data_IF_517494335771
#
_entry.id   IF_517494335771
#
_cell.length_a   1.000
_cell.length_b   1.000
_cell.length_c   1.000
_cell.angle_alpha   90.00
_cell.angle_beta   90.00
_cell.angle_gamma   90.00
#
_symmetry.space_group_name_H-M   'P 1'
#
loop_
_entity.id
_entity.type
_entity.pdbx_description
1 polymer ?
#
# COMPACT_ATOMS: atom_id res chain seq x y z
N UNK A 1 -42.96 -40.02 14.73
CA UNK A 1 -41.75 -39.87 13.49
C UNK A 1 -42.01 -38.09 13.60
N UNK A 2 -41.58 -37.83 14.69
CA UNK A 2 -41.37 -35.76 15.01
C UNK A 2 -40.22 -35.66 15.95
N UNK A 3 -39.65 -37.08 16.54
CA UNK A 3 -38.05 -36.04 17.32
C UNK A 3 -36.60 -35.85 16.78
N UNK A 4 -36.62 -36.54 15.11
CA UNK A 4 -35.62 -36.82 14.93
C UNK A 4 -35.26 -35.41 13.90
N UNK A 5 -36.46 -34.63 13.60
CA UNK A 5 -36.60 -33.37 12.57
C UNK A 5 -35.76 -32.30 13.63
N UNK A 6 -36.55 -31.70 14.58
CA UNK A 6 -36.15 -31.12 15.37
C UNK A 6 -34.63 -31.02 15.79
N UNK A 7 -34.18 -32.43 16.35
CA UNK A 7 -32.61 -31.61 16.48
C UNK A 7 -31.26 -31.22 15.53
N UNK A 8 -32.19 -31.77 14.15
CA UNK A 8 -31.24 -31.48 12.66
C UNK A 8 -31.47 -29.97 12.73
N UNK A 9 -32.48 -29.29 12.96
CA UNK A 9 -33.18 -27.55 12.72
C UNK A 9 -32.04 -26.95 13.83
N UNK A 10 -31.59 -27.61 15.29
CA UNK A 10 -31.20 -27.03 16.12
C UNK A 10 -29.46 -26.91 15.18
N UNK A 11 -29.54 -27.92 15.49
CA UNK A 11 -27.88 -28.50 14.86
C UNK A 11 -27.40 -27.31 13.71
N UNK A 12 -28.13 -27.02 12.36
CA UNK A 12 -27.95 -26.23 11.48
C UNK A 12 -28.59 -24.60 12.22
N UNK A 13 -29.14 -24.17 12.61
CA UNK A 13 -28.97 -22.99 12.97
C UNK A 13 -27.74 -22.20 14.35
N UNK A 14 -27.72 -23.45 15.11
CA UNK A 14 -26.27 -23.20 16.01
C UNK A 14 -24.83 -23.18 15.54
N UNK A 15 -25.06 -23.87 13.75
CA UNK A 15 -23.69 -23.41 12.84
C UNK A 15 -23.56 -22.18 12.42
N UNK A 16 -25.01 -21.68 11.94
CA UNK A 16 -25.30 -20.30 11.51
C UNK A 16 -24.92 -19.59 12.65
N UNK A 17 -25.12 -19.30 13.21
CA UNK A 17 -24.95 -18.05 14.68
C UNK A 17 -22.92 -18.46 14.84
N UNK A 18 -22.23 -19.41 14.67
CA UNK A 18 -21.18 -19.64 14.81
C UNK A 18 -20.33 -18.99 13.64
N UNK A 19 -20.91 -19.42 12.43
CA UNK A 19 -19.99 -18.66 11.37
C UNK A 19 -20.21 -16.88 11.55
N UNK A 20 -21.47 -16.83 11.62
CA UNK A 20 -21.76 -15.26 12.10
C UNK A 20 -20.76 -14.34 12.96
N UNK A 21 -20.49 -14.92 13.96
CA UNK A 21 -19.52 -14.49 15.04
C UNK A 21 -18.03 -14.84 14.73
N UNK A 22 -17.66 -16.04 13.78
CA UNK A 22 -16.72 -15.64 12.97
C UNK A 22 -16.50 -14.90 12.21
N UNK A 23 -17.22 -14.69 11.43
CA UNK A 23 -17.24 -13.52 10.34
C UNK A 23 -17.00 -12.00 11.15
N UNK A 24 -17.85 -11.42 11.85
CA UNK A 24 -17.66 -10.22 12.71
C UNK A 24 -16.37 -10.15 13.63
N UNK A 25 -15.52 -11.55 14.01
CA UNK A 25 -14.44 -11.28 14.70
C UNK A 25 -13.08 -11.03 13.68
N UNK A 26 -13.85 -11.33 12.52
CA UNK A 26 -12.24 -11.76 11.67
C UNK A 26 -12.33 -10.06 10.92
N UNK A 27 -13.62 -9.64 10.53
CA UNK A 27 -14.05 -8.38 10.02
C UNK A 27 -13.37 -7.39 10.83
N UNK A 28 -13.43 -7.65 12.34
CA UNK A 28 -13.05 -6.86 14.20
C UNK A 28 -11.27 -7.17 13.97
N UNK A 29 -10.91 -8.27 13.64
CA UNK A 29 -9.25 -8.13 13.73
C UNK A 29 -9.03 -7.41 12.15
N UNK A 30 -9.28 -7.95 11.34
CA UNK A 30 -9.04 -7.20 9.49
C UNK A 30 -9.07 -6.04 9.82
N UNK A 31 -10.33 -4.97 10.71
CA UNK A 31 -10.60 -3.21 11.26
C UNK A 31 -8.80 -3.08 12.01
N UNK A 32 -8.61 -3.88 13.08
CA UNK A 32 -7.35 -3.36 13.87
C UNK A 32 -5.90 -3.72 13.37
N UNK A 33 -6.07 -4.75 12.45
CA UNK A 33 -4.79 -4.62 11.73
C UNK A 33 -4.61 -3.80 10.59
N UNK A 34 -5.38 -3.44 9.58
CA UNK A 34 -5.27 -2.08 9.06
C UNK A 34 -4.99 -1.22 9.73
N UNK A 35 -5.44 -0.62 10.42
CA UNK A 35 -4.46 0.64 11.65
C UNK A 35 -3.22 0.48 12.06
N UNK A 36 -2.30 -1.29 11.77
CA UNK A 36 -1.15 -1.34 11.90
C UNK A 36 -0.35 -1.28 10.59
N UNK A 37 -0.89 -1.63 10.20
CA UNK A 37 -0.01 -1.44 8.48
C UNK A 37 -0.44 0.06 8.09
N UNK A 38 -1.12 0.69 8.03
CA UNK A 38 -0.82 1.57 7.37
C UNK A 38 -1.80 2.97 8.34
N UNK A 39 -1.12 3.54 9.12
CA UNK A 39 -1.50 4.85 9.88
C UNK A 39 -2.02 5.68 9.81
N UNK A 40 -3.45 5.34 9.11
CA UNK A 40 -3.92 6.30 8.51
C UNK A 40 -5.38 6.52 8.86
N UNK A 41 -6.34 7.27 9.29
CA UNK A 41 -7.55 7.49 10.23
C UNK A 41 -8.78 7.24 9.15
N UNK A 42 -9.39 5.81 9.46
CA UNK A 42 -10.81 5.49 8.85
C UNK A 42 -11.56 6.28 9.09
N UNK A 43 -11.88 7.68 8.60
CA UNK A 43 -13.69 8.32 8.20
C UNK A 43 -14.69 7.47 8.18
N UNK A 44 -15.43 6.78 8.68
CA UNK A 44 -16.68 5.61 7.80
C UNK A 44 -17.69 6.44 7.69
N UNK A 45 -17.99 7.16 6.27
CA UNK A 45 -19.08 7.55 6.37
C UNK A 45 -20.16 6.56 5.83
N UNK A 46 -20.81 6.10 7.05
CA UNK A 46 -22.20 4.78 6.59
C UNK A 46 -23.53 5.61 6.30
N UNK A 47 -23.77 5.03 4.79
CA UNK A 47 -25.44 5.03 4.73
C UNK A 47 -25.45 4.03 3.65
N UNK A 48 -26.11 3.20 3.46
CA UNK A 48 -26.44 1.84 3.03
C UNK A 48 -28.54 2.36 2.57
N UNK A 49 -28.65 2.75 1.54
CA UNK A 49 -29.87 2.51 1.02
C UNK A 49 -30.04 2.34 -0.09
N UNK A 50 -30.95 1.62 -0.59
CA UNK A 50 -30.76 0.77 -2.23
C UNK A 50 -31.88 1.54 -3.42
N UNK A 51 -32.11 1.18 -4.53
CA UNK A 51 -32.58 0.63 -5.51
C UNK A 51 -33.15 2.22 -5.83
N UNK A 52 -32.73 2.61 -6.85
CA UNK A 52 -33.34 2.80 -8.71
C UNK A 52 -34.60 4.05 -8.59
N UNK A 53 -34.62 5.18 -8.73
CA UNK A 53 -35.53 5.74 -9.69
C UNK A 53 -35.18 7.49 -9.24
N UNK A 54 -35.29 7.99 -10.87
CA UNK A 54 -35.55 9.04 -11.38
C UNK A 54 -34.16 9.60 -11.83
N UNK A 55 -33.81 9.12 -13.16
CA UNK A 55 -33.43 10.13 -14.42
C UNK A 55 -34.21 12.05 -14.09
N UNK A 56 -33.95 12.61 -14.56
CA UNK A 56 -33.90 13.32 -15.35
C UNK A 56 -33.22 14.90 -15.03
N UNK A 57 -32.38 14.74 -16.41
CA UNK A 57 -32.21 16.16 -16.96
C UNK A 57 -31.50 17.62 -16.29
N UNK A 58 -30.40 17.81 -17.47
CA UNK A 58 -30.25 19.23 -17.82
C UNK A 58 -28.85 19.20 -17.16
N UNK A 59 -27.81 19.80 -18.24
CA UNK A 59 -27.23 20.72 -19.11
C UNK A 59 -26.72 21.66 -18.67
N UNK A 60 -25.50 22.47 -18.56
CA UNK A 60 -25.31 23.48 -19.06
C UNK A 60 -24.91 24.62 -18.63
N UNK A 61 -23.68 25.09 -18.54
CA UNK A 61 -23.45 26.34 -18.71
C UNK A 61 -23.47 27.73 -17.47
N UNK A 62 -22.45 28.25 -17.16
CA UNK A 62 -21.47 29.13 -17.43
C UNK A 62 -20.78 29.85 -16.02
N UNK A 63 -19.40 30.47 -16.73
CA UNK A 63 -18.58 31.52 -15.98
C UNK A 63 -19.09 32.48 -15.32
N UNK A 64 -19.74 33.18 -14.49
CA UNK A 64 -19.30 34.83 -14.39
C UNK A 64 -18.79 34.90 -12.78
N UNK A 65 -17.97 35.98 -13.16
CA UNK A 65 -17.59 37.02 -11.66
C UNK A 65 -18.20 38.08 -11.39
N UNK A 66 -19.37 38.58 -10.06
CA UNK A 66 -18.98 40.23 -9.74
C UNK A 66 -18.78 39.82 -7.97
N UNK A 67 -18.06 40.54 -7.22
CA UNK A 67 -17.98 41.35 -5.98
C UNK A 67 -19.22 41.91 -6.09
N UNK A 68 -19.90 41.09 -4.48
CA UNK A 68 -20.01 42.75 -3.31
C UNK A 68 -20.47 41.83 -2.23
N UNK A 69 -19.95 42.24 -0.82
CA UNK A 69 -20.30 42.65 0.53
C UNK A 69 -21.46 42.05 1.10
N UNK A 70 -21.10 42.44 2.48
CA UNK A 70 -21.98 42.71 3.43
C UNK A 70 -22.97 41.50 4.42
N UNK A 71 -22.43 41.20 5.45
CA UNK A 71 -22.94 40.73 6.71
C UNK A 71 -23.35 39.08 7.23
N UNK A 72 -23.50 38.04 7.04
CA UNK A 72 -23.27 37.58 8.24
C UNK A 72 -21.77 36.71 8.90
N UNK A 73 -21.40 37.04 9.51
CA UNK A 73 -20.39 36.54 10.24
C UNK A 73 -20.93 35.82 11.42
N UNK A 74 -20.60 34.80 11.11
CA UNK A 74 -20.83 33.55 12.24
C UNK A 74 -20.47 33.52 13.59
N UNK A 75 -20.91 33.30 14.45
CA UNK A 75 -20.26 32.86 16.06
C UNK A 75 -18.63 32.12 16.09
N UNK A 76 -18.41 31.72 15.08
CA UNK A 76 -17.60 30.79 14.58
C UNK A 76 -16.21 31.20 14.20
N UNK A 77 -16.84 32.46 13.35
CA UNK A 77 -15.58 33.35 12.70
C UNK A 77 -14.69 34.24 13.97
N UNK A 78 -15.71 34.47 14.79
CA UNK A 78 -14.78 35.50 15.89
C UNK A 78 -13.86 35.25 16.68
N UNK A 79 -14.02 33.45 16.87
CA UNK A 79 -13.07 32.77 17.70
C UNK A 79 -11.82 32.17 16.79
N UNK A 80 -11.85 32.45 15.19
CA UNK A 80 -10.82 31.51 14.70
C UNK A 80 -10.07 33.15 14.59
N UNK A 81 -10.33 34.73 14.08
CA UNK A 81 -9.99 36.16 14.51
C UNK A 81 -8.86 36.47 15.79
N UNK A 82 -9.73 35.83 16.79
CA UNK A 82 -8.80 35.63 18.22
C UNK A 82 -7.79 34.76 18.68
N UNK A 83 -7.85 33.37 17.86
CA UNK A 83 -6.68 32.36 17.88
C UNK A 83 -5.36 32.50 17.10
N UNK A 84 -5.78 33.42 15.95
CA UNK A 84 -5.13 34.05 14.85
C UNK A 84 -4.11 35.14 15.54
N UNK A 85 -4.58 36.03 16.47
CA UNK A 85 -3.97 37.12 17.03
C UNK A 85 -2.98 36.92 18.64
N UNK A 86 -3.46 35.60 19.41
CA UNK A 86 -2.61 35.29 19.95
C UNK A 86 -1.16 34.32 19.68
N UNK A 87 -0.94 33.96 18.41
CA UNK A 87 0.12 33.25 17.84
C UNK A 87 1.17 33.88 16.80
N UNK A 88 0.68 35.23 16.75
CA UNK A 88 1.59 36.23 16.02
C UNK A 88 1.74 36.99 17.01
N UNK A 89 1.84 37.00 18.36
CA UNK A 89 2.27 38.01 19.60
C UNK A 89 3.66 37.71 19.86
N UNK A 90 4.23 36.67 19.83
CA UNK A 90 5.42 35.59 20.22
C UNK A 90 6.92 36.24 19.19
N UNK A 91 6.77 36.88 18.17
CA UNK A 91 8.08 37.22 17.65
C UNK A 91 8.21 38.62 17.12
N UNK A 92 8.62 39.27 17.67
CA UNK A 92 9.04 40.59 17.76
C UNK A 92 9.41 41.25 18.86
N UNK A 93 10.22 42.22 18.98
CA UNK A 93 11.69 42.26 18.13
C UNK A 93 12.58 43.34 19.24
N UNK A 94 13.52 43.26 18.89
CA UNK A 94 14.97 43.55 19.71
C UNK A 94 15.91 43.81 18.59
N UNK A 95 16.20 44.95 18.07
CA UNK A 95 17.18 45.34 17.86
C UNK A 95 18.32 46.08 18.47
N UNK A 96 19.40 45.46 18.69
CA UNK A 96 20.81 46.10 19.21
C UNK A 96 21.42 47.19 18.37
N UNK A 97 22.16 48.08 18.05
CA UNK A 97 23.80 48.22 17.36
C UNK A 97 25.11 48.45 18.49
N UNK A 98 26.13 48.66 17.41
CA UNK A 98 27.64 47.68 17.37
C UNK A 98 28.04 49.11 17.83
N UNK A 99 29.24 48.87 19.06
CA UNK A 99 30.24 49.44 18.60
C UNK A 99 31.14 48.22 19.19
N UNK A 100 32.46 48.18 18.50
CA UNK A 100 33.77 47.94 18.72
C UNK A 100 34.64 47.23 19.37
N UNK A 101 35.26 46.35 18.85
CA UNK A 101 36.69 45.80 18.86
C UNK A 101 37.05 45.47 20.55
N UNK A 102 37.98 43.85 20.31
CA UNK A 102 39.07 44.06 20.96
C UNK A 102 39.41 42.47 20.54
N UNK A 103 40.54 42.40 20.36
CA UNK A 103 41.02 41.03 19.67
C UNK A 103 41.55 40.51 20.99
N UNK A 104 40.94 38.84 21.13
CA UNK A 104 41.91 38.10 21.76
C UNK A 104 41.88 36.32 21.06
N UNK A 105 43.27 36.29 20.84
CA UNK A 105 43.20 34.73 20.03
C UNK A 105 42.72 33.45 20.87
N UNK A 106 42.08 32.31 20.72
CA UNK A 106 42.54 31.42 20.60
C UNK A 106 40.97 30.52 20.09
N UNK A 107 42.02 29.00 19.67
CA UNK A 107 41.72 27.75 19.53
C UNK A 107 40.21 27.56 18.76
N UNK A 108 40.76 27.18 17.71
CA UNK A 108 40.15 25.53 16.75
C UNK A 108 38.93 25.45 17.00
N UNK A 109 38.08 25.12 15.89
CA UNK A 109 36.77 24.15 15.01
C UNK A 109 35.62 24.22 16.01
N UNK A 110 34.10 24.24 15.03
CA UNK A 110 34.26 23.08 14.34
C UNK A 110 34.01 23.17 12.83
N UNK A 111 34.46 21.99 12.08
CA UNK A 111 33.91 21.79 10.81
C UNK A 111 32.38 21.85 10.16
N UNK A 112 32.09 23.06 9.30
CA UNK A 112 30.47 22.76 8.52
C UNK A 112 30.35 21.48 8.12
N UNK A 113 29.76 21.09 8.79
CA UNK A 113 28.83 19.91 8.73
C UNK A 113 27.82 20.35 7.49
N UNK A 114 28.64 19.63 6.17
CA UNK A 114 27.78 19.81 5.03
C UNK A 114 26.46 18.53 5.28
N UNK A 115 25.73 18.73 4.85
CA UNK A 115 24.56 17.69 5.18
C UNK A 115 24.90 16.60 3.96
N UNK A 116 25.58 15.34 4.75
CA UNK A 116 25.78 14.12 3.66
C UNK A 116 24.55 14.28 2.52
N UNK A 117 24.67 14.09 1.17
CA UNK A 117 24.10 14.14 0.05
C UNK A 117 22.78 12.96 0.69
N UNK A 118 22.85 12.23 1.27
CA UNK A 118 21.60 11.15 2.01
C UNK A 118 20.52 12.22 2.61
N UNK A 119 21.12 13.52 3.23
CA UNK A 119 19.72 14.64 4.05
C UNK A 119 19.19 15.26 3.13
N UNK A 120 19.70 15.37 1.91
CA UNK A 120 18.77 16.00 0.74
C UNK A 120 17.76 15.97 0.16
N UNK A 121 17.68 13.69 0.23
CA UNK A 121 16.80 13.09 -0.73
C UNK A 121 15.59 13.22 0.10
N UNK A 122 14.50 14.04 -0.49
CA UNK A 122 12.73 13.56 0.04
C UNK A 122 12.65 12.09 -0.22
N UNK A 123 12.46 11.44 0.73
CA UNK A 123 11.90 9.86 0.14
C UNK A 123 9.97 10.30 0.88
N UNK A 124 9.30 9.61 0.51
CA UNK A 124 7.94 9.43 0.72
C UNK A 124 7.22 9.32 2.12
N UNK A 125 6.51 9.83 2.87
CA UNK A 125 6.40 9.77 4.16
C UNK A 125 6.06 8.56 4.96
N UNK A 126 5.89 7.34 3.86
CA UNK A 126 6.01 6.29 4.66
C UNK A 126 7.59 6.17 4.92
N UNK A 127 8.36 6.05 4.12
CA UNK A 127 10.03 6.35 5.14
C UNK A 127 10.24 7.29 5.66
N UNK A 128 10.41 6.93 6.95
CA UNK A 128 11.11 8.24 8.20
C UNK A 128 12.03 7.89 8.46
N UNK A 129 12.70 8.79 9.37
CA UNK A 129 14.08 9.00 9.76
C UNK A 129 14.22 7.48 10.69
N UNK A 130 13.40 6.79 11.55
CA UNK A 130 13.36 5.55 12.15
C UNK A 130 13.32 4.32 11.21
N UNK A 131 12.98 4.05 10.04
CA UNK A 131 12.52 3.28 9.08
C UNK A 131 14.24 2.58 9.32
N UNK A 132 13.93 1.41 9.60
CA UNK A 132 14.75 0.55 9.14
C UNK A 132 15.54 0.11 7.59
N UNK A 133 17.11 0.17 7.52
CA UNK A 133 17.57 0.34 5.82
C UNK A 133 17.24 -0.61 5.48
N UNK A 134 16.97 -1.70 5.61
CA UNK A 134 16.33 -2.62 4.26
C UNK A 134 14.76 -2.15 3.80
N UNK A 135 14.09 -1.27 4.58
CA UNK A 135 12.87 -0.86 3.86
C UNK A 135 13.09 0.35 3.42
N UNK A 136 13.95 1.12 3.58
CA UNK A 136 14.67 2.30 2.68
C UNK A 136 15.08 2.01 1.59
N UNK A 137 15.76 0.90 1.24
CA UNK A 137 16.28 0.43 -0.20
C UNK A 137 15.74 -0.31 -0.54
N UNK A 138 14.48 -0.88 0.14
CA UNK A 138 13.73 -1.48 -1.07
C UNK A 138 12.90 -0.12 -1.25
N UNK A 139 12.25 1.21 -0.65
CA UNK A 139 12.04 1.84 -1.45
C UNK A 139 12.71 2.57 -2.85
N UNK A 140 13.69 3.09 -2.29
CA UNK A 140 14.69 3.92 -2.82
C UNK A 140 14.93 2.60 -4.42
N UNK A 141 15.47 1.13 -4.12
CA UNK A 141 15.67 0.70 -5.47
C UNK A 141 14.64 -0.28 -6.01
N UNK A 142 13.64 -0.53 -5.41
CA UNK A 142 12.61 -1.64 -5.73
C UNK A 142 11.39 -0.81 -6.23
N UNK A 143 10.46 -0.01 -5.10
CA UNK A 143 9.47 0.03 -4.84
C UNK A 143 8.97 1.23 -6.28
N UNK A 144 8.03 0.71 -7.08
CA UNK A 144 7.83 1.55 -7.90
C UNK A 144 8.52 1.54 -9.45
N UNK A 145 9.75 0.91 -9.34
CA UNK A 145 10.47 0.60 -10.62
C UNK A 145 9.72 -0.69 -11.48
N UNK A 146 9.52 -0.53 -12.85
CA UNK A 146 8.73 -1.80 -13.73
C UNK A 146 9.43 -2.88 -13.41
N UNK A 147 8.51 -3.87 -13.30
CA UNK A 147 9.16 -5.68 -13.30
C UNK A 147 8.36 -6.22 -14.15
N UNK A 148 9.45 -6.83 -14.82
CA UNK A 148 8.57 -7.99 -16.17
C UNK A 148 9.50 -9.05 -15.83
N UNK A 149 9.89 -9.38 -15.15
CA UNK A 149 9.96 -10.97 -14.86
C UNK A 149 9.11 -11.84 -14.41
N UNK A 150 8.92 -13.00 -14.31
CA UNK A 150 7.45 -13.84 -13.81
C UNK A 150 8.07 -14.43 -13.03
N UNK A 151 9.15 -14.67 -12.20
CA UNK A 151 9.45 -14.75 -11.00
C UNK A 151 9.31 -13.94 -10.15
N UNK A 152 10.13 -13.06 -10.14
CA UNK A 152 10.00 -11.66 -9.59
C UNK A 152 8.61 -11.23 -9.11
N UNK A 153 7.80 -10.86 -10.18
CA UNK A 153 6.63 -10.45 -10.26
C UNK A 153 5.72 -11.59 -8.98
N UNK A 154 5.75 -13.10 -9.48
CA UNK A 154 5.33 -14.15 -8.61
C UNK A 154 5.85 -13.61 -6.91
N UNK A 155 7.09 -13.79 -6.75
CA UNK A 155 7.90 -13.42 -5.36
C UNK A 155 7.31 -12.19 -5.01
N UNK A 156 7.27 -10.61 -5.87
CA UNK A 156 6.44 -9.74 -5.72
C UNK A 156 4.83 -9.80 -4.94
N UNK A 157 4.16 -10.59 -5.28
CA UNK A 157 2.94 -11.14 -5.24
C UNK A 157 2.71 -12.10 -3.59
N UNK A 158 3.78 -12.62 -3.96
CA UNK A 158 3.56 -13.17 -2.23
C UNK A 158 3.51 -13.16 -1.14
N UNK A 159 5.18 -11.72 -1.76
CA UNK A 159 5.64 -10.91 -0.46
C UNK A 159 4.21 -9.93 -0.01
N UNK A 160 3.63 -9.09 -0.91
CA UNK A 160 2.49 -8.32 -0.64
C UNK A 160 1.73 -9.27 0.16
N UNK A 161 1.03 -10.57 0.15
CA UNK A 161 0.42 -11.12 0.66
C UNK A 161 0.54 -11.48 2.11
N UNK A 162 2.13 -11.35 2.47
CA UNK A 162 2.39 -11.67 3.49
C UNK A 162 2.19 -9.97 4.47
N UNK A 163 1.97 -9.08 3.77
CA UNK A 163 0.94 -7.39 4.93
C UNK A 163 -0.09 -8.03 5.51
N UNK A 164 -0.54 -9.34 5.40
CA UNK A 164 -1.55 -9.54 6.75
C UNK A 164 -0.63 -10.21 7.81
N UNK A 165 0.34 -10.65 7.67
CA UNK A 165 0.77 -11.16 8.84
C UNK A 165 1.81 -10.71 9.27
N UNK A 166 2.91 -9.48 8.50
CA UNK A 166 3.86 -8.42 8.70
C UNK A 166 3.88 -7.74 8.26
N UNK A 167 4.94 -6.67 9.02
CA UNK A 167 4.82 -5.31 8.02
C UNK A 167 6.08 -5.51 7.07
N UNK A 168 6.03 -4.60 6.09
CA UNK A 168 7.41 -4.51 4.91
C UNK A 168 8.80 -4.76 6.02
N UNK A 169 8.84 -4.44 6.69
CA UNK A 169 10.81 -4.69 7.45
C UNK A 169 10.88 -5.63 7.58
N UNK A 170 9.75 -6.47 8.40
CA UNK A 170 9.62 -7.83 8.66
C UNK A 170 9.79 -8.86 7.63
N UNK A 171 9.38 -8.56 6.09
CA UNK A 171 8.90 -9.48 5.09
C UNK A 171 10.25 -9.38 4.39
N UNK A 172 10.85 -8.21 4.27
CA UNK A 172 12.13 -7.48 3.73
C UNK A 172 13.46 -8.37 4.42
N UNK A 173 13.31 -8.34 5.86
CA UNK A 173 14.37 -9.14 6.34
C UNK A 173 14.64 -10.44 6.61
N UNK A 174 13.45 -11.07 5.70
CA UNK A 174 13.20 -12.52 5.28
C UNK A 174 13.15 -12.75 4.24
N UNK A 175 13.62 -12.00 2.66
CA UNK A 175 13.32 -12.02 2.03
C UNK A 175 13.65 -13.25 1.04
N UNK A 176 15.37 -13.21 1.41
CA UNK A 176 16.36 -14.10 0.63
C UNK A 176 15.80 -15.49 1.13
N UNK A 177 15.90 -15.76 2.35
CA UNK A 177 15.52 -17.11 3.30
C UNK A 177 14.23 -17.46 2.52
N UNK A 178 12.82 -16.49 2.11
CA UNK A 178 11.69 -16.88 1.92
C UNK A 178 11.58 -16.70 0.22
N UNK A 179 12.85 -16.42 -0.27
CA UNK A 179 13.27 -16.99 -1.88
C UNK A 179 13.71 -18.24 -2.07
N UNK A 180 14.54 -18.44 -1.24
CA UNK A 180 15.47 -19.93 -1.34
C UNK A 180 13.60 -21.11 -0.82
N UNK A 181 13.51 -20.76 0.18
CA UNK A 181 12.40 -21.40 0.60
C UNK A 181 11.41 -21.97 -0.77
N UNK A 182 11.20 -21.18 -1.43
CA UNK A 182 10.18 -21.27 -2.68
C UNK A 182 11.32 -21.37 -3.78
N UNK A 183 12.16 -21.68 -3.86
CA UNK A 183 13.42 -22.20 -4.62
C UNK A 183 13.56 -21.37 -6.44
N UNK A 184 13.24 -19.80 -5.67
CA UNK A 184 13.53 -18.51 -6.36
C UNK A 184 12.13 -18.39 -7.17
N UNK A 185 11.08 -18.31 -6.47
CA UNK A 185 9.59 -18.21 -7.25
C UNK A 185 9.45 -18.86 -8.43
N UNK A 186 10.14 -19.62 -8.49
CA UNK A 186 9.75 -20.42 -10.17
C UNK A 186 8.65 -21.48 -9.92
N UNK A 187 7.51 -20.78 -10.60
CA UNK A 187 6.17 -21.19 -10.67
C UNK A 187 6.02 -23.03 -11.06
N UNK A 188 6.96 -23.28 -11.82
CA UNK A 188 6.80 -24.91 -11.82
C UNK A 188 7.59 -25.60 -11.20
N UNK A 189 8.73 -24.82 -10.00
CA UNK A 189 9.03 -25.88 -9.29
C UNK A 189 7.94 -25.95 -7.91
N UNK A 190 7.99 -24.07 -7.76
CA UNK A 190 6.77 -24.54 -6.10
C UNK A 190 5.44 -25.37 -6.87
N UNK A 191 4.61 -25.49 -7.54
CA UNK A 191 3.17 -25.97 -7.95
C UNK A 191 4.02 -27.17 -7.85
N UNK A 192 5.03 -28.27 -7.83
CA UNK A 192 4.90 -29.36 -7.81
C UNK A 192 5.52 -29.60 -6.57
N UNK A 193 5.51 -28.61 -5.42
CA UNK A 193 5.91 -29.09 -4.39
C UNK A 193 4.86 -29.84 -3.05
N UNK A 194 5.81 -31.35 -2.76
CA UNK A 194 4.57 -32.39 -2.27
C UNK A 194 4.47 -31.76 -0.97
N UNK A 195 3.23 -32.60 0.10
CA UNK A 195 2.75 -32.23 1.45
C UNK A 195 4.34 -32.46 2.05
N UNK A 196 5.57 -33.66 2.09
CA UNK A 196 6.46 -33.15 2.94
C UNK A 196 7.20 -31.95 2.78
N UNK A 197 7.52 -31.58 1.47
CA UNK A 197 8.02 -30.41 1.59
C UNK A 197 7.46 -29.19 2.18
N UNK A 198 6.08 -29.23 1.82
CA UNK A 198 5.30 -27.75 2.71
C UNK A 198 5.24 -28.12 4.12
N UNK A 199 5.35 -28.94 4.81
CA UNK A 199 5.50 -29.57 6.01
C UNK A 199 6.67 -28.64 6.63
N UNK A 200 7.77 -29.27 6.04
CA UNK A 200 9.09 -28.60 6.22
C UNK A 200 9.03 -27.05 6.15
N UNK A 201 8.49 -26.61 5.43
CA UNK A 201 8.29 -25.13 5.11
C UNK A 201 7.60 -24.75 6.34
N UNK A 202 6.66 -25.11 6.93
CA UNK A 202 5.71 -25.10 7.92
C UNK A 202 6.56 -24.61 9.10
N UNK A 203 7.46 -26.02 9.35
CA UNK A 203 7.89 -26.38 10.56
C UNK A 203 9.15 -25.30 10.57
N UNK A 204 9.63 -24.93 9.71
CA UNK A 204 10.65 -23.83 9.65
C UNK A 204 10.68 -22.35 10.34
N UNK A 205 10.96 -22.41 11.51
CA UNK A 205 11.17 -21.16 12.65
C UNK A 205 11.15 -20.17 12.10
N UNK A 206 12.63 -19.61 11.11
CA UNK A 206 13.27 -18.53 10.79
C UNK A 206 12.24 -18.00 9.26
N UNK A 207 11.13 -18.78 9.33
CA UNK A 207 10.32 -18.61 8.25
C UNK A 207 9.27 -18.12 8.74
N UNK A 208 8.61 -18.55 9.60
CA UNK A 208 7.86 -18.17 10.49
C UNK A 208 6.94 -17.90 9.91
N UNK A 209 6.00 -18.96 8.84
CA UNK A 209 4.94 -18.49 7.73
C UNK A 209 3.85 -19.22 7.97
N UNK A 210 2.85 -18.75 8.60
CA UNK A 210 1.84 -19.65 9.11
C UNK A 210 1.16 -20.77 7.71
N UNK A 211 0.62 -21.79 8.18
CA UNK A 211 0.40 -23.24 7.19
C UNK A 211 -0.38 -22.64 5.69
N UNK A 212 -1.58 -21.45 6.26
CA UNK A 212 -1.98 -20.93 5.56
C UNK A 212 -1.38 -20.18 4.00
N UNK A 213 -0.49 -19.54 4.55
CA UNK A 213 0.58 -18.66 3.47
C UNK A 213 1.32 -19.85 3.40
N UNK A 214 1.74 -20.89 3.08
CA UNK A 214 3.14 -21.70 2.77
C UNK A 214 1.96 -22.17 1.57
N UNK A 215 0.62 -22.88 2.06
CA UNK A 215 -0.19 -23.39 1.38
C UNK A 215 -0.42 -22.40 0.14
N UNK A 216 -1.07 -21.32 0.41
CA UNK A 216 -1.38 -20.72 -0.75
C UNK A 216 -0.26 -20.21 -1.35
N UNK A 217 0.90 -19.81 -1.23
CA UNK A 217 2.08 -19.75 -2.36
C UNK A 217 2.14 -20.36 -2.67
N UNK A 218 1.80 -22.00 -3.12
CA UNK A 218 1.96 -23.22 -3.39
C UNK A 218 0.97 -23.15 -4.06
N UNK A 219 -0.41 -23.19 -4.16
CA UNK A 219 -1.67 -23.02 -4.69
C UNK A 219 -1.78 -21.85 -5.98
N UNK A 220 -1.15 -20.60 -5.63
CA UNK A 220 -0.56 -19.40 -6.58
C UNK A 220 0.05 -19.98 -7.91
N UNK A 221 1.47 -20.58 -7.26
CA UNK A 221 1.96 -20.86 -8.54
C UNK A 221 1.67 -21.91 -9.32
N UNK A 222 0.64 -22.80 -8.97
CA UNK A 222 -0.24 -23.92 -9.64
C UNK A 222 -1.37 -23.02 -10.81
N UNK A 223 -1.48 -21.55 -10.14
CA UNK A 223 -2.44 -21.23 -11.27
C UNK A 223 -1.36 -20.02 -12.06
N UNK A 224 -0.23 -19.60 -11.55
CA UNK A 224 0.46 -19.39 -12.54
C UNK A 224 0.91 -20.01 -13.76
N UNK A 225 1.22 -21.12 -13.30
CA UNK A 225 1.42 -22.09 -14.45
C UNK A 225 0.38 -22.71 -15.25
N UNK A 226 -0.94 -22.31 -15.00
CA UNK A 226 -2.22 -21.99 -15.93
C UNK A 226 -2.20 -21.29 -16.73
N UNK A 227 -2.05 -19.99 -16.58
CA UNK A 227 -1.45 -18.73 -17.05
C UNK A 227 -0.84 -18.44 -18.07
N UNK A 228 0.59 -19.12 -17.64
CA UNK A 228 1.97 -18.90 -18.70
C UNK A 228 1.47 -19.76 -19.70
N UNK A 229 0.47 -20.55 -19.67
CA UNK A 229 -0.16 -21.78 -20.76
C UNK A 229 -1.19 -20.77 -21.57
N UNK A 230 -1.75 -19.90 -21.36
CA UNK A 230 -2.80 -19.44 -21.97
C UNK A 230 -2.21 -17.96 -22.35
N UNK A 231 -1.74 -17.57 -21.50
CA UNK A 231 -0.67 -16.38 -21.94
C UNK A 231 0.29 -16.13 -22.40
N UNK A 232 1.45 -17.46 -22.13
CA UNK A 232 2.62 -16.89 -22.39
C UNK A 232 3.43 -16.82 -21.30
N UNK A 233 3.04 -15.93 -20.81
CA UNK A 233 4.17 -15.42 -18.67
C UNK A 233 2.98 -14.57 -18.06
N UNK A 234 3.29 -14.43 -16.80
CA UNK A 234 2.70 -14.19 -15.85
C UNK A 234 2.69 -12.87 -15.93
N UNK A 235 3.91 -12.14 -16.46
CA UNK A 235 3.95 -10.98 -16.67
C UNK A 235 2.99 -10.36 -17.87
N UNK A 236 3.45 -10.96 -19.25
CA UNK A 236 2.02 -10.84 -19.95
C UNK A 236 0.98 -10.56 -19.69
N UNK A 237 -0.09 -11.22 -18.83
CA UNK A 237 -1.12 -11.48 -17.92
C UNK A 237 -1.23 -10.16 -17.22
N UNK A 238 -0.34 -10.04 -16.44
CA UNK A 238 -0.61 -8.97 -15.28
C UNK A 238 -0.55 -7.59 -15.73
N UNK A 239 0.63 -7.44 -16.90
CA UNK A 239 0.76 -6.17 -17.34
C UNK A 239 -0.30 -5.29 -18.63
N UNK A 240 -1.09 -6.79 -19.06
CA UNK A 240 -2.18 -6.75 -19.84
C UNK A 240 -3.22 -5.99 -19.25
N UNK A 241 -3.33 -6.01 -18.14
CA UNK A 241 -4.26 -5.09 -17.40
C UNK A 241 -4.14 -3.63 -17.62
N UNK A 242 -3.24 -3.15 -17.70
CA UNK A 242 -2.17 -1.43 -17.36
C UNK A 242 -2.27 -1.43 -19.09
N UNK A 243 -2.85 -2.52 -19.92
CA UNK A 243 -2.21 -1.67 -21.39
C UNK A 243 -0.85 -1.62 -21.81
N UNK A 244 -0.11 -2.65 -21.08
CA UNK A 244 1.25 -2.66 -21.15
C UNK A 244 2.15 -1.06 -20.44
N UNK A 245 1.43 -0.60 -20.06
CA UNK A 245 1.96 0.71 -19.43
C UNK A 245 2.13 1.20 -18.26
N UNK A 246 2.77 1.55 -16.74
CA UNK A 246 2.42 1.96 -15.51
C UNK A 246 1.81 2.90 -15.83
N UNK A 247 0.67 3.28 -14.62
CA UNK A 247 -0.16 4.27 -14.38
C UNK A 247 1.01 5.32 -13.52
N UNK A 248 0.42 6.41 -14.03
CA UNK A 248 1.35 7.41 -13.37
C UNK A 248 0.61 7.87 -12.88
N UNK A 249 0.89 8.18 -11.62
CA UNK A 249 -0.01 9.52 -10.56
C UNK A 249 0.84 10.42 -10.19
N UNK A 250 0.25 11.34 -9.77
CA UNK A 250 0.87 12.63 -9.40
C UNK A 250 -0.03 12.81 -7.50
N UNK A 251 0.57 12.50 -7.10
CA UNK A 251 0.05 12.64 -5.43
C UNK A 251 1.33 13.10 -5.01
N UNK A 252 0.21 14.16 -4.53
CA UNK A 252 1.20 15.24 -3.48
C UNK A 252 1.38 14.73 -2.14
N UNK A 253 0.09 14.20 -1.40
CA UNK A 253 0.10 13.79 -0.09
C UNK A 253 -0.16 12.84 -0.01
N UNK A 254 0.21 11.66 0.86
CA UNK A 254 0.17 10.66 1.30
C UNK A 254 -0.73 10.37 1.79
N UNK A 255 -2.27 10.96 2.13
CA UNK A 255 -3.58 10.72 2.04
C UNK A 255 -4.28 10.27 1.18
N UNK A 256 -3.93 11.07 0.16
CA UNK A 256 -4.26 10.86 -1.44
C UNK A 256 -4.33 9.64 -2.25
N UNK A 257 -2.91 9.13 -1.59
CA UNK A 257 -2.37 7.53 -2.22
C UNK A 257 -3.38 6.37 -1.70
N UNK A 258 -4.33 5.91 -2.50
CA UNK A 258 -5.64 5.02 -2.37
C UNK A 258 -4.87 4.00 -1.72
N UNK A 259 -5.81 2.63 -0.79
CA UNK A 259 -5.40 1.42 -0.31
C UNK A 259 -6.03 0.59 -1.55
N UNK A 260 -6.50 1.21 -2.58
CA UNK A 260 -7.60 -0.17 -3.84
C UNK A 260 -7.70 0.94 -4.41
N UNK A 261 -7.86 0.73 -6.03
CA UNK A 261 -8.09 1.14 -7.18
C UNK A 261 -9.24 0.28 -7.82
N UNK A 262 -10.60 0.80 -8.51
CA UNK A 262 -11.22 0.00 -9.24
C UNK A 262 -10.59 -0.98 -10.37
N UNK A 263 -8.90 -0.48 -10.48
CA UNK A 263 -8.12 -1.85 -11.64
C UNK A 263 -7.78 -2.93 -10.90
N UNK A 264 -7.10 -2.59 -9.24
CA UNK A 264 -7.30 -3.64 -8.55
C UNK A 264 -8.18 -4.29 -8.18
N UNK A 265 -9.50 -3.89 -8.27
CA UNK A 265 -10.60 -4.34 -7.93
C UNK A 265 -10.88 -5.63 -8.88
N UNK A 266 -10.77 -5.27 -10.04
CA UNK A 266 -11.13 -5.72 -11.39
C UNK A 266 -9.88 -7.03 -11.31
N UNK A 267 -9.02 -7.16 -11.29
CA UNK A 267 -7.59 -7.32 -10.93
C UNK A 267 -7.34 -8.78 -10.52
N UNK A 268 -8.14 -8.39 -8.87
CA UNK A 268 -8.31 -9.22 -7.80
C UNK A 268 -9.29 -9.92 -8.20
N UNK A 269 -10.45 -9.57 -8.32
CA UNK A 269 -11.85 -10.32 -8.81
C UNK A 269 -11.06 -11.53 -9.97
N UNK A 270 -10.70 -11.03 -11.26
CA UNK A 270 -9.84 -12.17 -11.95
C UNK A 270 -9.12 -13.47 -11.42
N UNK A 271 -8.00 -12.90 -10.73
CA UNK A 271 -7.03 -13.86 -10.03
C UNK A 271 -7.98 -14.28 -9.04
N UNK A 272 -9.19 -14.39 -8.53
CA UNK A 272 -9.77 -15.28 -7.46
C UNK A 272 -10.63 -16.22 -8.58
N UNK A 273 -10.63 -15.78 -9.02
CA UNK A 273 -11.65 -16.49 -10.27
C UNK A 273 -10.77 -18.03 -10.80
N UNK A 274 -9.60 -17.32 -11.17
CA UNK A 274 -8.86 -18.23 -11.45
C UNK A 274 -7.99 -19.79 -10.56
N UNK A 275 -8.46 -18.79 -9.37
CA UNK A 275 -7.57 -20.08 -7.87
C UNK A 275 -7.31 -19.25 -7.51
N UNK A 276 -6.29 -18.33 -7.45
CA UNK A 276 -5.27 -17.36 -6.64
C UNK A 276 -6.03 -17.14 -5.40
N UNK A 277 -5.26 -17.53 -3.89
CA UNK A 277 -5.68 -17.03 -2.49
C UNK A 277 -5.12 -15.95 -2.11
N UNK A 278 -5.59 -15.09 -1.44
CA UNK A 278 -5.29 -14.63 -0.43
C UNK A 278 -4.97 -12.71 -1.48
N UNK A 279 -5.52 -12.54 -2.59
CA UNK A 279 -5.41 -11.74 -3.83
C UNK A 279 -6.52 -10.40 -3.52
N UNK A 280 -6.98 -10.16 -2.44
CA UNK A 280 -7.69 -9.27 -2.40
C UNK A 280 -7.07 -7.78 -2.97
N UNK A 281 -8.27 -7.05 -3.03
CA UNK A 281 -8.04 -5.57 -4.01
C UNK A 281 -7.19 -4.67 -3.48
N UNK A 282 -6.87 -4.87 -2.00
CA UNK A 282 -5.87 -3.95 -1.53
C UNK A 282 -4.21 -4.82 -1.47
N UNK A 283 -4.15 -5.69 -1.66
CA UNK A 283 -3.22 -6.45 -1.64
C UNK A 283 -2.71 -6.39 -3.20
N UNK A 284 -3.68 -7.03 -3.86
CA UNK A 284 -3.33 -6.44 -5.59
C UNK A 284 -2.88 -4.96 -5.74
N UNK A 285 -3.25 -4.42 -5.12
CA UNK A 285 -3.18 -2.60 -5.19
C UNK A 285 -1.83 -2.44 -4.79
N UNK A 286 -1.04 -2.94 -3.40
CA UNK A 286 0.11 -2.90 -3.29
C UNK A 286 0.86 -3.69 -4.00
N UNK A 287 0.83 -4.75 -4.69
CA UNK A 287 1.78 -5.56 -5.76
C UNK A 287 1.62 -4.84 -6.63
N UNK A 288 0.86 -4.09 -7.41
CA UNK A 288 0.91 -2.94 -8.68
C UNK A 288 1.76 -1.90 -8.37
N UNK A 289 1.76 -1.09 -6.75
CA UNK A 289 2.78 -0.21 -6.75
C UNK A 289 4.41 -0.93 -6.14
N UNK A 290 4.28 -2.18 -5.94
CA UNK A 290 5.78 -2.36 -5.59
C UNK A 290 6.04 -3.00 -7.07
N UNK A 291 5.45 -3.49 -7.67
CA UNK A 291 6.19 -3.95 -9.17
C UNK A 291 5.92 -2.80 -10.37
N UNK A 292 5.66 -1.62 -10.08
CA UNK A 292 5.57 -0.50 -10.58
C UNK A 292 4.47 -0.45 -12.02
N UNK A 293 3.66 -1.38 -11.84
CA UNK A 293 2.52 -1.17 -12.80
C UNK A 293 1.90 0.35 -12.18
N UNK A 294 1.95 0.74 -11.34
CA UNK A 294 1.46 2.58 -10.66
C UNK A 294 2.59 2.55 -10.08
N UNK A 295 2.95 3.87 -10.74
CA UNK A 295 3.96 4.89 -10.05
C UNK A 295 3.67 5.99 -8.94
N UNK A 296 3.11 5.64 -7.47
CA UNK A 296 2.33 6.18 -6.76
C UNK A 296 3.64 6.98 -5.48
N UNK A 297 5.13 6.37 -6.05
CA UNK A 297 5.97 7.69 -5.15
C UNK A 297 5.09 9.15 -5.21
N UNK A 298 5.42 9.87 -4.01
CA UNK A 298 4.88 11.38 -3.83
C UNK A 298 5.71 12.37 -4.91
N UNK A 299 5.17 13.44 -5.37
CA UNK A 299 5.68 13.86 -6.46
C UNK A 299 6.95 14.90 -6.18
N UNK A 300 7.08 14.73 -4.74
CA UNK A 300 7.90 15.58 -4.07
C UNK A 300 9.30 14.07 -3.35
N UNK A 301 9.31 13.07 -3.50
CA UNK A 301 10.36 11.94 -3.96
C UNK A 301 10.88 11.82 -4.55
N UNK A 302 12.63 12.16 -4.22
CA UNK A 302 13.39 11.83 -5.56
C UNK A 302 13.66 10.86 -6.39
N UNK A 303 13.02 9.58 -5.65
CA UNK A 303 12.26 8.74 -7.02
C UNK A 303 10.97 8.60 -7.89
N UNK A 304 10.49 9.79 -7.63
CA UNK A 304 9.41 10.03 -8.38
C UNK A 304 9.63 10.03 -10.14
N UNK A 305 10.52 11.06 -10.20
CA UNK A 305 10.98 11.11 -11.40
C UNK A 305 11.44 10.10 -12.33
N UNK A 306 13.00 9.27 -11.69
CA UNK A 306 13.24 7.81 -11.87
C UNK A 306 12.13 7.19 -12.22
N UNK A 307 11.21 6.86 -11.60
CA UNK A 307 10.70 5.51 -11.93
C UNK A 307 9.67 5.80 -13.09
N UNK A 308 9.21 7.16 -13.34
CA UNK A 308 8.26 7.84 -14.13
C UNK A 308 9.35 7.87 -15.31
N UNK A 309 10.65 8.25 -15.78
CA UNK A 309 11.31 8.02 -16.69
C UNK A 309 11.57 5.93 -17.11
N UNK A 310 11.37 5.52 -15.97
CA UNK A 310 11.70 3.93 -16.48
C UNK A 310 10.00 3.58 -17.10
N UNK A 311 9.38 4.23 -16.45
CA UNK A 311 7.93 3.93 -16.71
C UNK A 311 7.48 4.27 -18.51
N UNK A 312 7.95 5.17 -18.81
CA UNK A 312 8.18 5.98 -20.03
C UNK A 312 9.03 4.57 -21.21
N UNK A 313 9.87 3.86 -20.75
CA UNK A 313 10.72 3.28 -21.94
C UNK A 313 9.36 2.25 -22.10
N UNK A 314 9.48 1.83 -23.47
CA UNK A 314 8.77 0.62 -23.84
C UNK A 314 8.82 -0.96 -23.47
N UNK A 315 7.64 -1.03 -23.20
CA UNK A 315 7.60 -2.82 -22.53
C UNK A 315 8.44 -3.41 -23.50
N UNK A 316 8.97 -4.20 -22.97
CA UNK A 316 10.24 -5.10 -23.88
C UNK A 316 11.61 -4.39 -23.47
N UNK A 317 12.00 -3.54 -23.19
CA UNK A 317 13.65 -3.28 -23.73
C UNK A 317 13.96 -3.49 -22.25
N UNK A 318 13.73 -4.50 -21.31
CA UNK A 318 14.22 -5.45 -19.99
C UNK A 318 14.43 -6.51 -20.20
#
# INVERSE_FOLDING_TARGET
MSSKQNVRRHALEKHREKEKTRSNTTNVLLSKHWKKIYPIGLHKTGSSLSLSSLSLSLSQTSNDSSLTDSSSITPLDQKISLALRLIAASSSSEKREIPAMKNVVRAVSPTRNNPSEEELMRRCNWITSSSDKVYVQFHDDCWGVPVYDDHQLFELLALCGMLMDFNWTEILKRREQIREAFAGFNANHVAKMGEREIEELISNTELNLAESRVRCIVDNAKCIVKIVREFGSFSSYMWNYVNYKPIINRFRYPRNVPLRTPKAETISKDLLKRGFRFVGPVIVYSFMQAAGMTIDHLVDCFRHKDCVNLAERPWRHV
#
